data_IF_518521615839
#
_entry.id   IF_518521615839
#
_cell.length_a   1.000
_cell.length_b   1.000
_cell.length_c   1.000
_cell.angle_alpha   90.00
_cell.angle_beta   90.00
_cell.angle_gamma   90.00
#
_symmetry.space_group_name_H-M   'P 1'
#
loop_
_entity.id
_entity.type
_entity.pdbx_description
1 polymer ?
#
# COMPACT_ATOMS: atom_id res chain seq x y z
N UNK A 1 -7.44 -6.78 -1.68
CA UNK A 1 -7.13 -5.48 -1.07
C UNK A 1 -5.62 -4.80 -1.86
N UNK A 2 -5.50 -3.98 -1.97
CA UNK A 2 -4.64 -3.03 -2.46
C UNK A 2 -3.72 -2.43 -1.19
N UNK A 3 -2.81 -2.51 -1.32
CA UNK A 3 -2.04 -2.07 -0.11
C UNK A 3 -0.76 -0.79 -0.70
N UNK A 4 -1.24 0.33 -0.38
CA UNK A 4 -0.05 1.62 -0.98
C UNK A 4 1.03 1.78 0.02
N UNK A 5 2.24 1.47 -0.41
CA UNK A 5 2.93 1.69 0.31
C UNK A 5 4.13 2.69 0.10
N UNK A 6 4.12 3.89 0.02
CA UNK A 6 4.63 5.14 -0.03
C UNK A 6 6.25 5.11 0.48
N UNK A 7 7.38 4.93 -0.23
CA UNK A 7 8.42 5.24 0.93
C UNK A 7 9.04 6.53 0.32
N UNK A 8 9.00 7.52 1.53
CA UNK A 8 10.05 8.54 1.59
C UNK A 8 11.48 7.93 1.00
N UNK A 9 12.39 9.02 0.72
CA UNK A 9 13.23 8.33 0.40
C UNK A 9 13.98 8.29 1.64
N UNK A 10 14.71 7.02 1.61
CA UNK A 10 15.84 6.69 2.34
C UNK A 10 16.94 8.00 2.98
N UNK A 11 17.48 8.25 4.21
CA UNK A 11 18.34 8.94 4.17
C UNK A 11 19.83 8.94 3.78
N UNK A 12 20.21 9.64 2.98
CA UNK A 12 21.72 9.33 2.27
C UNK A 12 22.46 8.46 3.32
N UNK A 13 22.96 7.36 2.59
CA UNK A 13 23.63 6.35 3.40
C UNK A 13 25.52 7.03 3.80
N UNK A 14 25.36 7.45 4.74
CA UNK A 14 26.48 8.13 5.43
C UNK A 14 27.91 7.28 4.44
N UNK A 15 28.38 8.03 3.62
CA UNK A 15 29.96 7.21 3.19
C UNK A 15 30.00 7.66 1.86
N UNK A 16 29.77 8.89 0.99
CA UNK A 16 30.29 9.33 0.01
C UNK A 16 31.36 10.75 0.18
N UNK A 17 33.11 10.08 -0.27
CA UNK A 17 34.03 10.97 0.10
C UNK A 17 33.23 12.34 -1.20
N UNK A 18 33.22 13.49 -0.80
CA UNK A 18 32.77 14.67 -1.25
C UNK A 18 34.23 15.04 -2.53
N UNK A 19 33.74 14.80 -3.63
CA UNK A 19 34.56 14.83 -4.95
C UNK A 19 33.45 15.07 -5.93
N UNK A 20 32.60 15.76 -6.18
CA UNK A 20 31.92 16.11 -7.84
C UNK A 20 30.53 15.90 -7.47
N UNK A 21 30.12 17.09 -6.71
CA UNK A 21 28.51 18.10 -6.49
C UNK A 21 28.61 18.93 -7.19
N UNK A 22 27.87 18.20 -8.84
CA UNK A 22 26.97 18.96 -9.91
C UNK A 22 25.97 19.34 -8.76
N UNK A 23 25.59 20.72 -8.49
CA UNK A 23 24.54 21.68 -7.75
C UNK A 23 23.68 21.43 -8.55
N UNK A 24 23.19 21.06 -10.24
CA UNK A 24 21.97 20.95 -10.46
C UNK A 24 21.25 19.39 -10.16
N UNK A 25 22.13 18.69 -9.87
CA UNK A 25 21.82 16.96 -9.47
C UNK A 25 21.67 17.01 -8.08
N UNK A 26 21.96 17.67 -7.16
CA UNK A 26 21.30 17.49 -5.74
C UNK A 26 20.02 17.91 -5.29
N UNK A 27 19.34 18.52 -6.48
CA UNK A 27 17.61 18.54 -6.49
C UNK A 27 16.82 17.28 -6.93
N UNK A 28 17.38 16.42 -7.56
CA UNK A 28 16.60 15.04 -7.57
C UNK A 28 16.43 14.10 -7.21
N UNK A 29 15.65 14.04 -5.94
CA UNK A 29 15.09 13.40 -5.36
C UNK A 29 14.50 12.05 -6.09
N UNK A 30 15.02 11.07 -6.34
CA UNK A 30 14.28 9.81 -7.11
C UNK A 30 13.31 9.40 -6.72
N UNK A 31 12.43 9.77 -6.45
CA UNK A 31 10.65 9.34 -6.13
C UNK A 31 10.66 8.18 -6.52
N UNK A 32 10.20 7.17 -6.20
CA UNK A 32 10.09 5.32 -6.87
C UNK A 32 8.50 5.36 -6.26
N UNK A 33 7.99 5.22 -6.96
CA UNK A 33 6.61 4.93 -6.22
C UNK A 33 6.56 3.29 -6.99
N UNK A 34 5.75 1.95 -6.50
CA UNK A 34 5.79 0.67 -6.44
C UNK A 34 4.00 0.15 -6.03
N UNK A 35 3.41 0.16 -6.89
CA UNK A 35 1.93 -0.71 -6.47
C UNK A 35 1.94 -1.91 -6.72
N UNK A 36 1.64 -2.39 -5.54
CA UNK A 36 1.37 -3.89 -5.51
C UNK A 36 0.01 -4.34 -4.59
N UNK A 37 -0.24 -5.44 -6.17
CA UNK A 37 -1.42 -6.03 -5.94
C UNK A 37 -1.40 -7.33 -5.51
N UNK A 38 -2.08 -7.27 -4.02
CA UNK A 38 -2.14 -8.94 -3.68
C UNK A 38 -2.93 -9.65 -4.15
N UNK A 39 -2.65 -10.69 -4.93
CA UNK A 39 -3.85 -11.27 -5.82
C UNK A 39 -4.34 -12.71 -5.21
N UNK A 40 -5.07 -13.23 -5.23
CA UNK A 40 -5.70 -14.14 -4.59
C UNK A 40 -6.10 -14.07 -2.94
N UNK A 41 -7.04 -13.13 -3.38
CA UNK A 41 -7.69 -13.08 -1.94
C UNK A 41 -7.29 -12.13 -0.90
N UNK A 42 -6.43 -11.63 -0.54
CA UNK A 42 -5.62 -11.46 0.60
C UNK A 42 -6.89 -10.68 1.76
N UNK A 43 -6.91 -10.90 2.83
CA UNK A 43 -8.26 -10.97 3.72
C UNK A 43 -7.61 -9.40 4.73
N UNK A 44 -7.84 -8.34 3.80
CA UNK A 44 -7.69 -6.96 4.73
C UNK A 44 -8.06 -6.72 6.27
N UNK A 45 -9.07 -7.61 6.86
CA UNK A 45 -9.43 -7.68 7.95
C UNK A 45 -8.14 -8.83 8.71
N UNK A 46 -7.40 -9.32 8.06
CA UNK A 46 -6.60 -9.82 9.02
C UNK A 46 -5.18 -9.48 8.87
N UNK A 47 -5.14 -8.52 7.91
CA UNK A 47 -3.80 -7.69 7.86
C UNK A 47 -3.88 -6.84 8.58
N UNK A 48 -4.95 -5.65 8.45
CA UNK A 48 -5.32 -4.89 9.82
C UNK A 48 -6.27 -4.45 10.60
N UNK A 49 -6.16 -5.13 11.56
CA UNK A 49 -7.14 -5.93 12.87
C UNK A 49 -7.86 -4.42 13.23
N UNK A 50 -8.88 -4.67 13.17
CA UNK A 50 -9.92 -3.71 13.61
C UNK A 50 -10.16 -3.44 15.58
N UNK A 51 -8.91 -4.45 16.39
CA UNK A 51 -9.29 -5.34 17.68
C UNK A 51 -10.21 -4.46 18.76
N UNK A 52 -10.67 -3.19 18.59
CA UNK A 52 -10.91 -2.73 19.47
C UNK A 52 -12.66 -2.64 19.43
N UNK A 53 -12.85 -2.88 18.05
CA UNK A 53 -14.34 -3.01 17.32
C UNK A 53 -14.74 -4.08 18.44
N UNK A 54 -15.72 -3.60 19.20
CA UNK A 54 -16.94 -4.76 19.65
C UNK A 54 -17.09 -5.93 18.75
N UNK A 55 -17.78 -5.95 17.60
CA UNK A 55 -18.42 -6.85 17.02
C UNK A 55 -17.17 -7.47 15.80
N UNK A 56 -15.79 -7.18 15.89
CA UNK A 56 -14.84 -7.87 14.88
C UNK A 56 -14.58 -9.76 15.48
N UNK A 57 -14.84 -9.85 16.89
CA UNK A 57 -14.39 -11.39 17.25
C UNK A 57 -15.59 -11.88 17.12
N UNK A 58 -16.85 -11.75 17.40
CA UNK A 58 -18.39 -12.07 16.66
C UNK A 58 -18.29 -12.33 15.40
N UNK A 59 -18.21 -11.12 14.39
CA UNK A 59 -19.00 -11.66 13.03
C UNK A 59 -17.29 -12.07 12.55
N UNK A 60 -16.09 -12.42 13.03
CA UNK A 60 -15.10 -13.24 12.25
C UNK A 60 -14.66 -14.28 12.81
N UNK A 61 -15.52 -15.24 13.75
CA UNK A 61 -15.46 -16.79 14.54
C UNK A 61 -13.83 -16.85 14.76
N UNK A 62 -13.81 -17.84 14.00
CA UNK A 62 -12.76 -18.52 14.21
C UNK A 62 -11.78 -17.80 13.14
N UNK A 63 -11.86 -17.13 12.43
CA UNK A 63 -11.07 -15.95 11.86
C UNK A 63 -10.77 -14.95 12.22
N UNK A 64 -11.24 -14.70 13.56
CA UNK A 64 -10.34 -13.80 14.56
C UNK A 64 -9.22 -13.98 15.41
N UNK A 65 -8.57 -12.42 14.73
CA UNK A 65 -7.21 -13.17 15.58
C UNK A 65 -7.13 -12.22 16.57
N UNK A 66 -7.03 -13.20 17.73
CA UNK A 66 -6.85 -12.27 19.30
C UNK A 66 -5.71 -11.38 19.47
N UNK A 67 -6.44 -10.22 19.96
CA UNK A 67 -5.82 -9.07 20.68
C UNK A 67 -4.71 -8.59 20.72
N UNK A 68 -4.53 -9.77 22.13
CA UNK A 68 -2.70 -10.10 22.56
C UNK A 68 -2.17 -10.56 21.48
N UNK A 69 -2.49 -11.10 20.87
CA UNK A 69 -0.89 -11.45 19.61
C UNK A 69 -0.68 -10.41 18.47
N UNK A 70 -2.23 -9.47 18.53
CA UNK A 70 -1.52 -9.03 17.11
C UNK A 70 -0.87 -7.52 17.53
N UNK A 71 -0.45 -7.10 16.50
CA UNK A 71 1.04 -6.14 16.52
C UNK A 71 0.21 -4.64 16.41
N UNK A 72 0.09 -4.16 18.04
CA UNK A 72 -0.82 -2.63 18.08
C UNK A 72 0.20 -1.89 17.51
N UNK A 73 -1.07 -0.97 16.79
CA UNK A 73 -0.52 0.22 15.92
C UNK A 73 -0.97 1.46 16.61
N UNK A 74 -2.50 1.29 17.16
CA UNK A 74 -2.85 2.54 17.82
C UNK A 74 -3.94 1.98 18.50
N UNK A 75 -5.10 2.76 19.21
CA UNK A 75 -5.91 2.47 20.31
C UNK A 75 -7.03 1.40 19.65
N UNK A 76 -7.54 1.33 18.37
CA UNK A 76 -7.83 0.49 17.61
C UNK A 76 -7.77 -0.33 16.71
N UNK A 77 -6.44 -0.24 16.01
CA UNK A 77 -6.26 -1.06 15.09
C UNK A 77 -4.63 -2.24 15.38
N UNK A 78 -4.70 -3.10 15.26
CA UNK A 78 -2.99 -3.84 14.83
C UNK A 78 -3.08 -4.54 13.76
N UNK A 79 -1.88 -4.90 13.06
CA UNK A 79 -1.16 -5.75 12.52
C UNK A 79 -1.44 -7.41 12.87
N UNK A 80 -1.52 -8.26 11.88
CA UNK A 80 -1.39 -9.41 11.95
C UNK A 80 0.20 -9.46 12.38
N UNK A 81 -0.17 -10.51 13.54
CA UNK A 81 1.39 -10.84 14.21
C UNK A 81 2.62 -11.24 13.35
N UNK A 82 2.43 -11.70 12.33
CA UNK A 82 3.40 -12.07 10.57
C UNK A 82 4.28 -10.70 9.89
N UNK A 83 3.63 -9.76 10.55
CA UNK A 83 4.11 -8.60 10.33
C UNK A 83 4.77 -7.60 10.95
N UNK A 84 5.80 -8.14 11.74
CA UNK A 84 7.02 -7.39 12.76
C UNK A 84 7.19 -5.99 11.52
N UNK A 85 7.93 -6.22 10.69
CA UNK A 85 8.46 -5.50 10.03
C UNK A 85 7.61 -4.17 9.81
N UNK A 86 6.53 -4.29 8.75
CA UNK A 86 5.43 -3.46 8.71
C UNK A 86 4.98 -2.37 9.89
N UNK A 87 5.07 -3.42 11.18
CA UNK A 87 4.99 -2.74 12.59
C UNK A 87 6.03 -1.45 12.75
N UNK A 88 7.21 -2.00 12.41
CA UNK A 88 8.35 -1.10 12.75
C UNK A 88 8.55 0.04 11.83
N UNK A 89 7.83 0.08 10.39
CA UNK A 89 7.95 1.00 9.63
C UNK A 89 6.76 2.05 9.91
N UNK A 90 5.75 1.63 10.51
CA UNK A 90 4.75 2.19 10.76
C UNK A 90 5.07 3.39 12.48
N UNK A 91 5.92 2.49 13.11
CA UNK A 91 6.32 2.97 14.14
C UNK A 91 7.15 4.20 14.07
N UNK A 92 7.97 3.75 12.58
CA UNK A 92 9.38 5.30 12.18
C UNK A 92 8.52 6.12 11.38
N UNK A 93 6.75 5.99 11.31
CA UNK A 93 6.36 7.02 10.20
C UNK A 93 6.34 6.50 8.80
N UNK A 94 7.03 5.69 8.23
CA UNK A 94 7.39 5.35 7.11
C UNK A 94 6.29 4.58 6.37
N UNK A 95 5.55 4.11 6.99
CA UNK A 95 4.14 3.29 6.74
C UNK A 95 2.96 4.03 7.38
N UNK A 96 1.87 4.33 6.38
CA UNK A 96 0.05 4.13 7.13
C UNK A 96 -0.74 2.81 6.52
N UNK A 97 -1.83 3.36 7.19
CA UNK A 97 -2.67 2.40 6.87
C UNK A 97 -4.18 3.16 6.13
N UNK A 98 -4.93 2.82 4.93
CA UNK A 98 -6.03 3.26 4.47
C UNK A 98 -7.49 2.42 4.82
N UNK A 99 -7.66 2.58 5.63
CA UNK A 99 -8.97 1.77 5.73
C UNK A 99 -10.48 1.41 5.32
N UNK A 100 -11.08 0.83 5.32
CA UNK A 100 -12.62 0.67 4.68
C UNK A 100 -12.50 1.64 3.05
N UNK A 101 -11.54 1.02 2.35
CA UNK A 101 -11.31 1.19 1.08
C UNK A 101 -12.01 0.45 0.28
N UNK A 102 -12.36 0.40 -0.83
CA UNK A 102 -13.10 -0.46 -1.48
C UNK A 102 -13.14 -0.06 -3.24
N UNK A 103 -13.00 -0.88 -3.94
CA UNK A 103 -13.39 -0.58 -4.97
C UNK A 103 -14.59 -0.70 -5.57
N UNK A 104 -15.69 -0.54 -6.34
CA UNK A 104 -16.91 0.21 -6.55
C UNK A 104 -17.40 -1.75 -7.62
N UNK A 105 -16.48 -1.85 -7.28
CA UNK A 105 -16.92 -3.77 -7.79
C UNK A 105 -17.23 -4.31 -6.56
N UNK A 106 -18.78 -5.70 -6.63
CA UNK A 106 -19.37 -5.28 -5.88
C UNK A 106 -19.31 -7.15 -6.25
N UNK A 107 -19.59 -7.84 -7.54
CA UNK A 107 -19.42 -9.30 -7.95
C UNK A 107 -18.17 -10.56 -7.32
N UNK A 108 -18.11 -11.64 -6.94
CA UNK A 108 -17.27 -12.36 -6.41
C UNK A 108 -16.52 -12.86 -7.25
N UNK A 109 -15.61 -12.16 -8.51
CA UNK A 109 -15.06 -12.36 -9.12
C UNK A 109 -13.33 -11.84 -8.76
N UNK A 110 -12.57 -12.64 -8.37
CA UNK A 110 -10.79 -12.31 -7.94
C UNK A 110 -10.38 -11.29 -9.81
N UNK A 111 -10.86 -12.24 -10.50
CA UNK A 111 -9.84 -11.87 -11.47
C UNK A 111 -10.61 -9.60 -11.97
N UNK A 112 -11.91 -10.29 -12.28
CA UNK A 112 -13.24 -8.78 -12.72
C UNK A 112 -12.48 -7.98 -11.45
N UNK A 113 -12.34 -8.31 -10.16
CA UNK A 113 -11.73 -7.09 -9.30
C UNK A 113 -10.59 -6.57 -9.52
N UNK A 114 -9.41 -7.81 -9.84
CA UNK A 114 -8.04 -7.24 -10.37
C UNK A 114 -8.07 -5.96 -11.31
N UNK A 115 -8.85 -6.55 -12.26
CA UNK A 115 -8.93 -5.57 -13.63
C UNK A 115 -9.10 -4.52 -13.26
N UNK A 116 -10.61 -4.05 -12.40
CA UNK A 116 -11.05 -3.10 -12.25
C UNK A 116 -9.83 -1.94 -10.84
N UNK A 117 -8.82 -2.85 -10.30
CA UNK A 117 -7.85 -2.28 -9.57
C UNK A 117 -6.80 -1.64 -10.22
N UNK A 118 -6.55 -2.35 -11.28
CA UNK A 118 -5.34 -2.11 -12.69
C UNK A 118 -6.10 -0.97 -13.43
N UNK A 119 -6.97 -0.71 -13.91
CA UNK A 119 -7.69 -0.15 -14.67
C UNK A 119 -8.16 1.26 -14.02
N UNK A 120 -8.62 1.33 -12.99
CA UNK A 120 -9.06 2.30 -12.60
C UNK A 120 -10.45 2.61 -12.80
N UNK A 121 -11.18 1.43 -13.02
CA UNK A 121 -12.64 1.64 -14.08
C UNK A 121 -13.59 1.76 -12.59
N UNK A 122 -14.86 1.45 -13.30
CA UNK A 122 -16.25 1.35 -12.18
C UNK A 122 -16.92 -0.24 -12.53
N UNK A 123 -16.20 -0.82 -13.93
CA UNK A 123 -16.56 -2.35 -14.14
C UNK A 123 -15.33 -3.04 -14.75
N UNK A 124 -15.33 -4.42 -14.87
CA UNK A 124 -14.23 -5.36 -15.43
C UNK A 124 -14.27 -4.61 -16.82
N UNK A 125 -13.46 -4.77 -16.95
CA UNK A 125 -12.84 -4.60 -19.10
C UNK A 125 -13.80 -3.47 -19.93
N UNK A 126 -13.72 -2.52 -19.01
CA UNK A 126 -14.60 -1.14 -19.39
C UNK A 126 -13.39 -0.17 -19.90
N UNK A 127 -12.19 -0.23 -19.47
CA UNK A 127 -11.11 0.43 -19.60
C UNK A 127 -9.40 -0.71 -20.42
N UNK A 128 -9.38 -0.34 -21.34
CA UNK A 128 -8.23 -1.05 -21.93
C UNK A 128 -6.98 -0.74 -21.29
N UNK A 129 -6.56 0.50 -20.91
CA UNK A 129 -5.47 0.33 -20.49
C UNK A 129 -5.56 0.73 -18.78
N UNK A 130 -4.04 0.89 -18.51
CA UNK A 130 -4.06 0.87 -16.71
C UNK A 130 -4.15 2.55 -16.23
N UNK A 131 -4.23 2.68 -14.69
CA UNK A 131 -4.08 3.72 -14.39
C UNK A 131 -2.72 4.60 -14.29
N UNK A 132 -1.92 3.41 -14.16
CA UNK A 132 -0.40 4.16 -14.01
C UNK A 132 -0.20 4.60 -15.47
N UNK A 133 -0.30 4.00 -16.38
CA UNK A 133 -0.14 4.05 -17.65
C UNK A 133 -0.52 5.54 -18.02
N UNK A 134 -2.00 5.40 -17.63
CA UNK A 134 -2.67 7.11 -17.63
C UNK A 134 -1.70 8.00 -17.26
N UNK A 135 -1.04 7.67 -15.65
CA UNK A 135 -0.74 9.14 -15.03
C UNK A 135 0.65 9.25 -15.52
N UNK A 136 1.54 7.71 -16.41
CA UNK A 136 3.03 8.23 -16.80
C UNK A 136 2.80 9.31 -18.21
N UNK A 137 1.22 9.38 -18.49
CA UNK A 137 0.95 10.21 -19.67
C UNK A 137 0.64 11.71 -19.22
N UNK A 138 0.85 11.58 -17.68
CA UNK A 138 0.71 13.32 -17.04
C UNK A 138 1.82 13.80 -16.82
N UNK A 139 3.15 13.12 -16.66
CA UNK A 139 4.03 13.00 -16.01
C UNK A 139 5.29 13.83 -17.02
N UNK A 140 5.35 14.91 -16.37
CA UNK A 140 6.65 15.79 -17.46
C UNK A 140 7.90 14.90 -18.03
N UNK A 141 7.64 14.76 -19.51
CA UNK A 141 8.79 14.08 -19.92
C UNK A 141 10.08 14.72 -19.91
N UNK A 142 11.21 14.11 -19.34
CA UNK A 142 12.34 14.62 -19.24
C UNK A 142 12.76 14.33 -20.75
N UNK A 143 12.68 15.56 -21.17
CA UNK A 143 13.41 15.09 -22.67
C UNK A 143 14.87 14.69 -22.88
N UNK A 144 14.49 13.25 -23.16
CA UNK A 144 15.89 12.11 -23.40
C UNK A 144 15.03 11.00 -23.58
N UNK A 145 14.48 11.41 -24.69
CA UNK A 145 14.07 9.77 -25.55
C UNK A 145 14.98 9.43 -27.07
#
# INVERSE_FOLDING_TARGET
AAAVIEFDPLPDAVGSTAQDHDPLLAGRLERRFIFIIQRGAADGLNIVIPYAEPAYASQRGALAIDAQAALKLDGTFALHPALPKLRELYGAGEASFLHAVASPYRDRSHFDGQNVLETGGRAPYQLKDGWMNRLLGLLPRNGKD
#
